data_IF_946510756919
#
_entry.id   IF_946510756919
#
_cell.length_a   1.000
_cell.length_b   1.000
_cell.length_c   1.000
_cell.angle_alpha   90.00
_cell.angle_beta   90.00
_cell.angle_gamma   90.00
#
_symmetry.space_group_name_H-M   'P 1'
#
loop_
_entity.id
_entity.type
_entity.pdbx_description
1 polymer ?
#
# COMPACT_ATOMS: atom_id res chain seq x y z
N UNK A 1 26.03 12.11 -10.65
CA UNK A 1 25.81 13.76 -10.52
C UNK A 1 24.76 12.95 -8.61
N UNK A 2 25.36 13.26 -7.56
CA UNK A 2 24.80 12.74 -5.82
C UNK A 2 23.29 13.45 -6.13
N UNK A 3 22.17 13.31 -5.85
CA UNK A 3 20.66 13.67 -6.28
C UNK A 3 20.80 14.53 -4.37
N UNK A 4 21.25 15.86 -4.76
CA UNK A 4 21.27 17.02 -3.83
C UNK A 4 19.55 16.54 -3.08
N UNK A 5 18.68 16.42 -3.76
CA UNK A 5 17.42 16.10 -3.56
C UNK A 5 17.26 15.53 -2.29
N UNK A 6 17.97 13.74 -2.29
CA UNK A 6 17.40 12.60 -1.31
C UNK A 6 18.31 13.52 0.17
N UNK A 7 19.32 13.71 -0.03
CA UNK A 7 19.88 14.46 1.10
C UNK A 7 18.96 15.84 1.77
N UNK A 8 18.58 16.49 1.35
CA UNK A 8 17.76 17.49 1.84
C UNK A 8 16.27 17.00 2.28
N UNK A 9 15.62 16.37 1.55
CA UNK A 9 14.44 15.23 2.44
C UNK A 9 15.14 14.15 3.58
N UNK A 10 16.35 14.14 3.65
CA UNK A 10 16.55 13.47 4.94
C UNK A 10 16.56 14.15 5.83
N UNK A 11 17.65 15.55 5.50
CA UNK A 11 17.63 16.18 6.37
C UNK A 11 16.27 16.65 7.20
N UNK A 12 15.07 17.12 6.29
CA UNK A 12 13.70 17.44 6.85
C UNK A 12 13.39 16.51 7.37
N UNK A 13 13.22 15.19 7.16
CA UNK A 13 12.67 13.91 7.68
C UNK A 13 12.78 13.52 9.77
N UNK A 14 14.51 14.05 9.62
CA UNK A 14 15.12 13.79 10.82
C UNK A 14 14.71 15.11 11.58
N UNK A 15 15.41 16.20 10.84
CA UNK A 15 14.69 17.42 12.01
C UNK A 15 13.32 17.91 12.16
N UNK A 16 12.33 16.72 11.74
CA UNK A 16 10.82 16.78 12.26
C UNK A 16 10.96 15.99 13.30
N UNK A 17 11.06 14.60 13.26
CA UNK A 17 11.26 13.68 13.85
C UNK A 17 11.78 14.14 14.92
N UNK A 18 13.06 14.38 14.96
CA UNK A 18 13.64 15.10 16.31
C UNK A 18 13.06 16.18 17.05
N UNK A 19 12.13 16.99 16.59
CA UNK A 19 11.47 18.43 17.23
C UNK A 19 10.05 17.98 17.48
N UNK A 20 9.28 16.57 17.03
CA UNK A 20 8.36 15.90 17.54
C UNK A 20 8.43 15.37 18.39
N UNK A 21 9.80 14.43 18.68
CA UNK A 21 9.85 13.27 19.73
C UNK A 21 10.24 14.41 21.01
N UNK A 22 10.45 15.78 21.58
CA UNK A 22 10.67 16.80 22.40
C UNK A 22 9.45 16.65 23.23
N UNK A 23 9.71 16.43 25.09
CA UNK A 23 8.30 16.36 26.05
C UNK A 23 7.70 17.58 25.79
N UNK A 24 8.35 18.88 25.47
CA UNK A 24 7.52 20.08 25.26
C UNK A 24 7.19 20.22 23.90
N UNK A 25 6.65 19.11 22.79
CA UNK A 25 6.30 19.35 21.72
C UNK A 25 4.76 19.26 21.27
N UNK A 26 4.10 19.76 20.99
CA UNK A 26 2.67 20.33 20.72
C UNK A 26 1.83 19.05 20.10
N UNK A 27 1.54 18.03 21.34
CA UNK A 27 0.41 16.74 20.64
C UNK A 27 -0.35 16.97 19.92
N UNK A 28 -0.45 16.97 18.23
CA UNK A 28 -1.73 16.82 17.64
C UNK A 28 -1.74 15.31 17.53
N UNK A 29 -3.48 15.31 17.51
CA UNK A 29 -4.05 14.26 17.18
C UNK A 29 -3.68 13.88 15.61
N UNK A 30 -3.42 12.48 16.03
CA UNK A 30 -3.17 12.11 14.02
C UNK A 30 -4.49 11.56 13.49
N UNK A 31 -4.24 12.80 12.61
CA UNK A 31 -5.79 12.72 11.48
C UNK A 31 -6.11 11.15 11.19
N UNK A 32 -7.75 11.33 10.91
CA UNK A 32 -8.42 9.85 10.39
C UNK A 32 -7.77 9.58 8.89
N UNK A 33 -6.80 8.16 9.30
CA UNK A 33 -6.25 7.82 7.71
C UNK A 33 -7.37 7.55 6.88
N UNK A 34 -7.53 8.77 6.10
CA UNK A 34 -8.67 8.61 5.31
C UNK A 34 -7.76 7.82 4.28
N UNK A 35 -8.67 6.97 3.61
CA UNK A 35 -8.67 6.17 2.28
C UNK A 35 -8.61 6.53 1.08
N UNK A 36 -7.85 7.39 0.76
CA UNK A 36 -7.87 8.60 -0.48
C UNK A 36 -8.16 7.56 -1.46
N UNK A 37 -7.62 6.18 -1.73
CA UNK A 37 -8.00 5.43 -2.78
C UNK A 37 -8.59 4.37 -2.88
N UNK A 38 -9.48 4.29 -1.81
CA UNK A 38 -9.87 3.05 -1.08
C UNK A 38 -11.10 2.43 -2.51
N UNK A 39 -11.84 3.38 -3.27
CA UNK A 39 -12.52 2.97 -4.02
C UNK A 39 -11.99 2.53 -5.56
N UNK A 40 -10.73 3.47 -6.16
CA UNK A 40 -9.69 3.24 -6.98
C UNK A 40 -9.15 1.97 -7.06
N UNK A 41 -8.89 1.65 -5.74
CA UNK A 41 -8.28 0.19 -5.58
C UNK A 41 -9.12 -1.22 -5.50
N UNK A 42 -10.45 -0.92 -5.14
CA UNK A 42 -10.98 -1.81 -5.19
C UNK A 42 -11.94 -1.63 -6.51
N UNK A 43 -11.84 -1.12 -7.48
CA UNK A 43 -12.00 -1.07 -8.92
C UNK A 43 -11.02 -1.73 -9.84
N UNK A 44 -9.57 -1.56 -9.56
CA UNK A 44 -8.54 -1.66 -9.79
C UNK A 44 -8.27 -3.25 -9.84
N UNK A 45 -8.47 -4.01 -8.64
CA UNK A 45 -8.56 -5.31 -7.86
C UNK A 45 -9.59 -6.46 -8.82
N UNK A 46 -10.81 -5.50 -8.87
CA UNK A 46 -12.09 -5.89 -9.69
C UNK A 46 -11.29 -6.28 -11.28
N UNK A 47 -11.48 -5.13 -11.36
CA UNK A 47 -10.43 -5.45 -13.07
C UNK A 47 -9.72 -6.52 -13.17
N UNK A 48 -8.55 -6.00 -12.26
CA UNK A 48 -7.47 -7.42 -12.51
C UNK A 48 -8.19 -9.06 -12.24
N UNK A 49 -9.04 -8.59 -11.24
CA UNK A 49 -9.41 -10.20 -11.35
C UNK A 49 -9.99 -10.65 -12.51
N UNK A 50 -11.25 -10.05 -13.26
CA UNK A 50 -11.72 -10.18 -14.14
C UNK A 50 -10.72 -10.35 -16.07
N UNK A 51 -9.65 -9.91 -15.59
CA UNK A 51 -9.04 -10.16 -16.76
C UNK A 51 -7.81 -11.43 -16.24
N UNK A 52 -7.71 -11.52 -14.90
CA UNK A 52 -7.27 -12.83 -14.87
C UNK A 52 -8.03 -14.12 -15.29
N UNK A 53 -9.24 -13.80 -14.87
CA UNK A 53 -10.79 -14.89 -15.09
C UNK A 53 -10.59 -15.01 -16.31
N UNK A 54 -10.00 -14.08 -17.59
CA UNK A 54 -10.44 -14.27 -18.95
C UNK A 54 -9.11 -14.74 -19.22
N UNK A 55 -8.05 -14.86 -19.14
CA UNK A 55 -6.67 -15.40 -19.62
C UNK A 55 -6.75 -16.80 -19.00
N UNK A 56 -6.85 -17.25 -17.94
CA UNK A 56 -7.48 -18.18 -17.38
C UNK A 56 -7.55 -19.79 -18.27
N UNK A 57 -6.88 -20.44 -18.42
CA UNK A 57 -7.43 -21.12 -19.18
C UNK A 57 -8.59 -22.15 -18.00
N UNK A 58 -9.51 -23.04 -18.98
CA UNK A 58 -10.51 -23.88 -18.18
C UNK A 58 -9.64 -24.57 -17.33
N UNK A 59 -9.99 -24.84 -15.93
CA UNK A 59 -9.42 -25.64 -15.11
C UNK A 59 -9.71 -26.63 -15.25
N UNK A 60 -8.91 -27.71 -15.66
CA UNK A 60 -8.99 -29.19 -16.25
C UNK A 60 -9.86 -29.59 -14.58
N UNK A 61 -10.94 -30.48 -14.73
CA UNK A 61 -11.48 -31.15 -14.13
C UNK A 61 -10.55 -31.69 -13.23
N UNK A 62 -10.34 -31.00 -11.85
CA UNK A 62 -9.46 -32.25 -10.68
C UNK A 62 -10.45 -33.64 -10.95
N UNK A 63 -9.37 -34.75 -11.28
CA UNK A 63 -10.12 -36.07 -10.90
C UNK A 63 -10.67 -36.03 -9.98
N UNK A 64 -12.12 -36.14 -9.34
CA UNK A 64 -12.57 -36.45 -8.58
C UNK A 64 -12.79 -38.44 -8.68
N UNK A 65 -11.51 -38.49 -7.79
CA UNK A 65 -11.18 -40.22 -7.08
C UNK A 65 -9.90 -39.80 -6.17
N UNK A 66 -9.90 -40.72 -4.76
CA UNK A 66 -11.10 -41.71 -4.91
C UNK A 66 -11.83 -41.79 -3.48
N UNK A 67 -12.91 -42.21 -3.74
CA UNK A 67 -13.63 -43.48 -2.81
C UNK A 67 -12.84 -43.93 -2.73
N UNK A 68 -12.41 -44.66 -1.42
CA UNK A 68 -12.70 -45.98 -0.57
C UNK A 68 -11.59 -45.55 0.21
#
# INVERSE_FOLDING_TARGET
>A
MEQPTGFVFAIDAVTRHVNSARPDAPIRPDPPRTARFAAGRRRAATALRRLADQIQPPALPSPTNCVR
#
